data_IF_043235618582
#
_entry.id   IF_043235618582
#
_cell.length_a   1.000
_cell.length_b   1.000
_cell.length_c   1.000
_cell.angle_alpha   90.00
_cell.angle_beta   90.00
_cell.angle_gamma   90.00
#
_symmetry.space_group_name_H-M   'P 1'
#
loop_
_entity.id
_entity.type
_entity.pdbx_description
1 polymer ?
#
# COMPACT_ATOMS: atom_id res chain seq x y z
N UNK A 1 1.60 18.05 23.58
CA UNK A 1 2.23 16.99 23.23
C UNK A 1 1.41 15.84 23.61
N UNK A 2 1.19 15.00 22.45
CA UNK A 2 0.19 14.07 22.59
C UNK A 2 1.01 13.01 23.41
N UNK A 3 0.23 12.28 24.01
CA UNK A 3 0.72 11.17 25.04
C UNK A 3 0.69 9.91 24.15
N UNK A 4 2.04 8.71 24.37
CA UNK A 4 2.17 7.87 23.02
C UNK A 4 1.87 6.63 24.28
N UNK A 5 1.68 5.68 23.66
CA UNK A 5 0.76 3.97 24.06
C UNK A 5 1.26 3.37 23.03
N UNK A 6 2.53 2.46 23.69
CA UNK A 6 2.91 1.30 22.41
C UNK A 6 2.58 -0.20 22.71
N UNK A 7 1.56 -0.78 22.04
CA UNK A 7 1.17 -2.17 22.00
C UNK A 7 2.35 -2.95 21.37
N UNK A 8 3.62 -4.26 21.71
CA UNK A 8 4.01 -4.87 20.85
C UNK A 8 4.13 -6.26 21.62
N UNK A 9 4.21 -7.27 21.00
CA UNK A 9 4.81 -8.83 21.59
C UNK A 9 6.00 -8.72 21.84
N UNK A 10 6.97 -7.77 21.31
CA UNK A 10 8.29 -7.89 21.85
C UNK A 10 8.62 -6.69 22.95
N UNK A 11 8.60 -6.85 24.18
CA UNK A 11 8.87 -5.65 24.82
C UNK A 11 10.13 -4.85 24.47
N UNK A 12 11.34 -5.55 24.09
CA UNK A 12 12.60 -4.91 23.66
C UNK A 12 12.50 -4.33 22.23
N UNK A 13 11.32 -4.06 21.90
CA UNK A 13 10.58 -2.96 20.81
C UNK A 13 9.86 -1.78 21.45
N UNK A 14 10.05 -1.95 23.04
CA UNK A 14 8.84 -0.61 23.59
C UNK A 14 9.89 0.37 23.88
N UNK A 15 9.66 1.76 23.40
CA UNK A 15 10.29 2.53 23.47
C UNK A 15 11.51 3.15 22.39
N UNK A 16 11.77 1.63 21.74
CA UNK A 16 12.74 1.82 20.72
C UNK A 16 13.59 2.97 19.48
N UNK A 17 11.92 3.26 18.99
CA UNK A 17 11.95 4.56 18.10
C UNK A 17 11.46 5.72 18.59
N UNK A 18 10.61 5.58 19.58
CA UNK A 18 9.87 6.65 20.02
C UNK A 18 9.22 6.80 21.83
N UNK A 19 9.71 7.81 22.45
CA UNK A 19 9.76 7.94 23.59
C UNK A 19 8.15 7.50 23.88
N UNK A 20 7.86 6.43 25.01
CA UNK A 20 6.55 5.96 25.18
C UNK A 20 6.07 6.69 27.15
N UNK A 21 4.33 7.00 26.99
CA UNK A 21 4.60 6.89 28.08
C UNK A 21 3.81 6.01 28.99
N UNK A 22 3.59 4.91 28.15
CA UNK A 22 2.85 3.52 28.54
C UNK A 22 3.13 2.29 27.73
N UNK A 23 3.82 1.47 27.91
CA UNK A 23 4.20 0.22 27.23
C UNK A 23 3.70 -0.71 28.18
N UNK A 24 2.86 -1.94 26.67
CA UNK A 24 2.10 -2.65 27.09
C UNK A 24 2.52 -4.21 26.15
N UNK A 25 3.31 -4.84 26.82
CA UNK A 25 3.81 -6.32 26.49
C UNK A 25 2.61 -6.96 26.07
N UNK A 26 2.15 -7.30 24.88
CA UNK A 26 1.10 -8.57 24.55
C UNK A 26 0.93 -8.48 22.97
N UNK A 27 -0.19 -9.59 22.58
CA UNK A 27 -0.64 -9.58 21.67
C UNK A 27 -1.43 -8.21 21.50
N UNK A 28 -1.74 -7.62 20.40
CA UNK A 28 -2.58 -6.16 19.73
C UNK A 28 -3.95 -6.46 20.11
N UNK A 29 -4.47 -7.91 19.68
CA UNK A 29 -6.25 -7.90 19.79
C UNK A 29 -5.92 -8.09 21.25
N UNK A 30 -5.47 -9.23 21.82
CA UNK A 30 -5.99 -9.45 23.55
C UNK A 30 -5.83 -8.42 24.10
N UNK A 31 -4.61 -7.47 24.28
CA UNK A 31 -4.87 -5.92 24.90
C UNK A 31 -6.08 -5.33 24.05
N UNK A 32 -6.28 -4.81 23.18
CA UNK A 32 -7.44 -4.20 22.79
C UNK A 32 -8.98 -4.23 22.94
N UNK A 33 -8.71 -5.81 23.54
CA UNK A 33 -10.20 -6.25 23.78
C UNK A 33 -10.01 -6.16 24.88
N UNK A 34 -8.87 -5.78 25.97
CA UNK A 34 -8.83 -5.57 27.33
C UNK A 34 -9.23 -4.12 27.67
N UNK A 35 -9.03 -3.42 26.88
CA UNK A 35 -8.76 -2.04 26.74
C UNK A 35 -10.06 -1.77 26.43
N UNK A 36 -11.16 -2.14 25.24
CA UNK A 36 -11.98 -1.37 25.06
C UNK A 36 -13.49 -1.19 26.38
N UNK A 37 -13.28 -2.04 27.43
CA UNK A 37 -14.68 -1.95 28.13
C UNK A 37 -14.20 -0.58 29.31
N UNK A 38 -12.63 -0.53 29.22
CA UNK A 38 -12.11 0.64 30.35
C UNK A 38 -12.11 1.81 29.54
N UNK A 39 -12.60 2.60 28.44
CA UNK A 39 -12.56 3.16 27.43
C UNK A 39 -14.55 3.93 27.32
N UNK A 40 -14.09 5.06 27.71
CA UNK A 40 -15.25 6.30 27.74
C UNK A 40 -15.67 6.87 26.08
N UNK A 41 -16.95 6.44 25.47
CA UNK A 41 -17.09 6.62 24.37
C UNK A 41 -16.86 8.39 24.43
N UNK A 42 -16.05 9.23 23.64
CA UNK A 42 -15.45 10.42 23.98
C UNK A 42 -16.85 11.15 22.79
N UNK A 43 -17.28 12.32 22.94
CA UNK A 43 -18.44 12.61 22.39
C UNK A 43 -17.47 14.05 21.74
N UNK A 44 -16.94 14.59 22.11
CA UNK A 44 -16.02 15.53 20.95
C UNK A 44 -15.87 14.45 19.87
N UNK A 45 -16.04 15.34 18.81
CA UNK A 45 -15.50 14.67 17.18
C UNK A 45 -14.84 15.89 16.42
N UNK A 46 -14.35 17.17 17.39
CA UNK A 46 -13.69 17.78 16.42
C UNK A 46 -12.65 17.40 16.10
N UNK A 47 -12.00 16.88 16.56
CA UNK A 47 -10.31 15.83 15.84
C UNK A 47 -10.71 15.07 14.41
N UNK A 48 -12.06 14.26 14.57
CA UNK A 48 -12.63 13.00 13.86
C UNK A 48 -13.19 14.15 12.72
N UNK A 49 -13.92 14.73 12.53
CA UNK A 49 -14.85 15.92 11.66
C UNK A 49 -13.13 16.47 11.11
N UNK A 50 -12.67 17.50 11.59
CA UNK A 50 -11.37 17.98 11.03
C UNK A 50 -10.48 16.82 10.20
N UNK A 51 -10.25 15.65 10.78
CA UNK A 51 -9.42 14.41 9.41
C UNK A 51 -10.43 14.03 8.60
N UNK A 52 -11.94 13.93 9.07
CA UNK A 52 -12.70 13.42 7.94
C UNK A 52 -12.78 14.45 6.36
N UNK A 53 -12.60 16.11 7.01
CA UNK A 53 -12.48 17.59 6.10
C UNK A 53 -11.19 17.30 5.09
N UNK A 54 -10.26 17.05 5.60
CA UNK A 54 -8.95 16.98 5.25
C UNK A 54 -8.81 15.90 3.75
N UNK A 55 -9.38 14.88 4.34
CA UNK A 55 -9.67 13.63 3.88
C UNK A 55 -10.26 13.27 2.53
N UNK A 56 -11.35 14.22 2.43
CA UNK A 56 -12.22 15.14 1.45
C UNK A 56 -11.57 15.81 0.62
N UNK A 57 -10.88 16.92 1.31
CA UNK A 57 -9.94 17.76 0.13
C UNK A 57 -8.66 16.69 -0.61
N UNK A 58 -8.56 15.87 0.30
CA UNK A 58 -7.23 15.03 -0.68
C UNK A 58 -8.18 14.41 -1.35
N UNK A 59 -8.87 13.50 -1.66
CA UNK A 59 -9.96 12.87 -2.76
C UNK A 59 -10.17 14.18 -3.96
N UNK A 60 -10.53 14.85 -3.22
CA UNK A 60 -10.81 16.15 -4.67
C UNK A 60 -9.56 16.34 -5.33
N UNK A 61 -8.37 16.89 -4.46
CA UNK A 61 -7.15 16.54 -5.03
C UNK A 61 -6.96 15.63 -6.07
N UNK A 62 -7.20 14.03 -5.38
CA UNK A 62 -6.30 12.89 -6.28
C UNK A 62 -7.20 13.52 -7.64
N UNK A 63 -8.69 13.68 -7.34
CA UNK A 63 -9.71 13.33 -8.53
C UNK A 63 -9.45 14.03 -9.73
N UNK A 64 -9.58 15.31 -9.42
CA UNK A 64 -8.70 16.67 -9.89
C UNK A 64 -7.37 16.45 -10.74
N UNK A 65 -6.41 15.95 -10.17
CA UNK A 65 -4.83 15.53 -10.75
C UNK A 65 -5.16 14.01 -11.55
N UNK A 66 -6.10 13.23 -11.39
CA UNK A 66 -6.29 12.07 -12.21
C UNK A 66 -6.94 12.14 -13.34
N UNK A 67 -7.39 13.25 -13.61
CA UNK A 67 -8.62 13.88 -14.56
C UNK A 67 -7.83 14.19 -15.83
N UNK A 68 -6.54 14.63 -15.51
CA UNK A 68 -5.71 15.73 -15.79
C UNK A 68 -5.33 14.90 -18.08
N UNK A 69 -5.72 15.96 -18.77
CA UNK A 69 -5.23 15.49 -20.21
C UNK A 69 -4.19 16.12 -20.72
N UNK A 70 -3.52 16.72 -19.93
CA UNK A 70 -1.92 17.45 -20.65
C UNK A 70 -1.17 16.14 -20.90
N UNK A 71 -0.03 16.28 -22.01
CA UNK A 71 0.90 16.10 -22.34
C UNK A 71 1.89 16.46 -21.67
N UNK A 72 3.57 15.95 -21.64
CA UNK A 72 3.03 14.51 -21.13
C UNK A 72 2.73 14.22 -19.96
N UNK A 73 1.96 12.73 -20.22
CA UNK A 73 0.97 12.85 -19.09
C UNK A 73 1.46 12.65 -17.58
N UNK A 74 0.99 12.64 -16.81
CA UNK A 74 1.35 12.76 -14.62
C UNK A 74 1.15 11.41 -14.16
N UNK A 75 2.16 10.86 -13.38
CA UNK A 75 1.66 9.52 -13.03
C UNK A 75 0.62 9.37 -12.37
N UNK A 76 -0.23 10.67 -11.44
CA UNK A 76 -1.42 10.23 -11.26
C UNK A 76 -2.43 9.68 -11.89
N UNK A 77 -2.84 10.03 -13.26
CA UNK A 77 -3.46 10.00 -14.11
C UNK A 77 -3.54 8.22 -14.19
N UNK A 78 -2.71 7.27 -14.59
CA UNK A 78 -2.79 6.67 -14.97
C UNK A 78 -2.61 5.43 -13.62
N UNK A 79 -2.52 5.90 -12.55
CA UNK A 79 -2.53 5.54 -11.09
C UNK A 79 -4.53 5.58 -11.20
N UNK A 80 -4.86 6.75 -10.42
CA UNK A 80 -6.35 6.89 -10.72
C UNK A 80 -7.21 6.27 -11.42
N UNK A 81 -6.73 5.77 -12.84
CA UNK A 81 -7.83 4.98 -13.19
C UNK A 81 -7.56 3.45 -12.93
N UNK A 82 -6.30 3.12 -12.43
CA UNK A 82 -6.07 1.93 -12.27
C UNK A 82 -6.74 1.22 -10.88
N UNK A 83 -6.61 2.78 -9.80
CA UNK A 83 -7.60 2.47 -8.61
C UNK A 83 -8.74 1.99 -8.97
N UNK A 84 -9.63 2.33 -9.79
CA UNK A 84 -11.37 2.19 -10.10
C UNK A 84 -11.15 0.84 -10.97
N UNK A 85 -10.23 0.28 -11.71
CA UNK A 85 -10.47 -1.13 -12.42
C UNK A 85 -9.76 -1.86 -11.55
N UNK A 86 -9.35 -1.53 -10.52
CA UNK A 86 -8.92 -3.25 -9.08
C UNK A 86 -10.06 -3.44 -8.38
N UNK A 87 -9.71 -4.98 -8.41
CA UNK A 87 -11.06 -5.83 -7.47
C UNK A 87 -10.83 -5.68 -6.31
N UNK A 88 -12.10 -6.22 -5.44
CA UNK A 88 -11.71 -6.19 -3.72
C UNK A 88 -10.99 -6.92 -3.29
N UNK A 89 -10.35 -7.59 -4.25
CA UNK A 89 -9.37 -8.89 -3.63
C UNK A 89 -8.13 -9.30 -4.25
N UNK A 90 -8.10 -7.90 -5.41
CA UNK A 90 -6.96 -7.61 -5.99
C UNK A 90 -5.41 -7.71 -5.07
N UNK A 91 -4.58 -8.64 -5.84
CA UNK A 91 -3.32 -8.67 -5.17
C UNK A 91 -1.93 -7.74 -6.21
N UNK A 92 -1.70 -6.83 -5.39
CA UNK A 92 -0.46 -5.74 -5.71
C UNK A 92 0.40 -5.92 -5.46
N UNK A 93 1.26 -6.35 -6.37
CA UNK A 93 2.73 -6.50 -6.14
C UNK A 93 3.51 -4.98 -6.37
N UNK A 94 4.18 -4.01 -5.85
CA UNK A 94 5.29 -2.94 -6.23
C UNK A 94 6.47 -3.18 -6.02
N UNK A 95 7.29 -2.30 -6.84
CA UNK A 95 8.43 -2.07 -7.14
C UNK A 95 8.96 -1.04 -5.85
N UNK A 96 10.14 -1.10 -5.27
CA UNK A 96 10.89 -0.17 -4.88
C UNK A 96 10.96 1.14 -5.58
N UNK A 97 10.72 2.19 -5.54
CA UNK A 97 11.34 3.69 -6.49
C UNK A 97 10.38 4.47 -5.90
N UNK A 98 10.21 5.59 -7.07
CA UNK A 98 9.41 6.72 -7.21
C UNK A 98 7.94 5.93 -7.42
N UNK A 99 7.55 4.52 -7.67
CA UNK A 99 6.20 4.14 -8.21
C UNK A 99 5.95 3.32 -6.88
N UNK A 100 6.32 3.61 -6.06
CA UNK A 100 5.97 3.51 -4.91
C UNK A 100 5.42 4.64 -3.86
N UNK A 101 5.66 5.88 -4.26
CA UNK A 101 5.11 6.60 -3.80
C UNK A 101 3.89 6.84 -4.23
N UNK A 102 3.70 6.95 -5.97
CA UNK A 102 2.48 6.67 -6.47
C UNK A 102 1.69 5.38 -6.42
N UNK A 103 1.90 4.32 -5.79
CA UNK A 103 0.87 3.12 -5.12
C UNK A 103 0.68 3.99 -3.70
N UNK A 104 1.63 4.27 -3.09
CA UNK A 104 1.22 4.63 -1.49
C UNK A 104 0.33 5.87 -1.40
N UNK A 105 0.18 6.63 -2.39
CA UNK A 105 -0.81 8.17 -2.08
C UNK A 105 -1.90 7.68 -3.47
N UNK A 106 -2.29 6.79 -3.84
CA UNK A 106 -3.03 7.25 -5.32
C UNK A 106 -3.92 5.84 -5.29
N UNK A 107 -3.52 4.64 -4.73
CA UNK A 107 -4.37 3.46 -4.43
C UNK A 107 -5.04 3.12 -3.37
N UNK A 108 -6.22 2.84 -3.40
CA UNK A 108 -7.11 2.32 -1.88
C UNK A 108 -7.48 0.95 -2.01
N UNK A 109 -6.43 0.87 -0.75
CA UNK A 109 -6.71 -0.53 -0.20
C UNK A 109 -8.54 -0.93 0.25
N UNK A 110 -8.74 -1.94 0.00
CA UNK A 110 -10.03 -1.93 0.38
C UNK A 110 -10.25 -3.96 0.37
N UNK A 111 -11.61 -4.25 1.15
CA UNK A 111 -11.94 -5.53 0.88
C UNK A 111 -10.88 -6.28 1.51
N UNK A 112 -10.20 -7.49 0.50
CA UNK A 112 -9.60 -8.53 1.10
C UNK A 112 -8.27 -8.09 0.26
N UNK A 113 -8.00 -6.74 -0.44
CA UNK A 113 -6.84 -6.79 -1.51
C UNK A 113 -5.35 -7.37 -0.41
N UNK A 114 -4.84 -7.12 -0.97
CA UNK A 114 -3.41 -7.51 -0.37
C UNK A 114 -2.15 -6.64 -1.33
N UNK A 115 -0.94 -5.90 -0.70
CA UNK A 115 -0.19 -5.54 -0.93
C UNK A 115 1.19 -6.28 -0.83
N UNK A 116 2.31 -6.19 -1.43
CA UNK A 116 3.56 -6.32 -1.65
C UNK A 116 4.22 -5.94 -1.86
N UNK A 117 5.41 -5.09 -1.16
CA UNK A 117 6.82 -4.32 -1.16
C UNK A 117 7.96 -4.78 -0.64
N UNK A 118 9.22 -4.28 -1.19
CA UNK A 118 10.22 -4.40 -0.13
C UNK A 118 10.29 -3.36 0.99
N UNK A 119 9.72 -3.44 1.76
CA UNK A 119 9.55 -2.07 2.38
C UNK A 119 10.97 -2.19 3.75
N UNK A 120 11.84 -3.04 3.79
CA UNK A 120 12.16 -2.87 4.58
C UNK A 120 14.12 -2.87 3.87
N UNK A 121 14.40 -3.78 3.20
CA UNK A 121 15.59 -3.73 2.07
C UNK A 121 15.51 -2.56 1.09
N UNK A 122 14.46 -1.93 0.67
CA UNK A 122 13.78 -1.16 -0.66
C UNK A 122 14.67 -1.80 -2.03
N UNK A 123 14.08 -3.14 -1.75
CA UNK A 123 15.09 -3.85 -3.19
C UNK A 123 14.54 -3.40 -4.19
N UNK A 124 15.12 -2.97 -5.54
CA UNK A 124 14.33 -2.88 -6.81
C UNK A 124 13.99 -4.06 -7.60
N UNK A 125 13.21 -4.16 -8.51
CA UNK A 125 12.91 -5.34 -9.23
C UNK A 125 12.10 -6.42 -8.81
N UNK A 126 11.48 -6.23 -7.37
CA UNK A 126 10.71 -7.21 -6.69
C UNK A 126 9.56 -7.31 -7.24
N UNK A 127 9.14 -6.48 -7.78
CA UNK A 127 7.45 -6.32 -7.85
C UNK A 127 7.18 -7.39 -9.14
N UNK A 128 7.87 -7.33 -9.94
CA UNK A 128 7.28 -8.89 -10.91
C UNK A 128 7.28 -10.22 -10.58
N UNK A 129 8.06 -10.30 -9.85
CA UNK A 129 8.68 -11.80 -9.42
C UNK A 129 7.45 -12.12 -7.98
N UNK A 130 7.39 -11.16 -7.34
CA UNK A 130 6.35 -10.93 -6.34
C UNK A 130 4.87 -11.42 -6.77
N UNK A 131 4.45 -10.69 -8.18
CA UNK A 131 3.14 -10.96 -8.97
C UNK A 131 3.43 -12.24 -9.49
N UNK A 132 4.37 -12.76 -10.28
CA UNK A 132 4.40 -14.24 -10.16
C UNK A 132 4.17 -15.39 -8.91
N UNK A 133 5.03 -14.94 -7.96
CA UNK A 133 4.64 -15.68 -6.71
C UNK A 133 3.35 -15.96 -6.36
N UNK A 134 2.43 -14.37 -6.41
CA UNK A 134 1.26 -14.30 -5.89
C UNK A 134 0.36 -14.74 -6.85
N UNK A 135 0.24 -15.19 -8.02
CA UNK A 135 -0.52 -15.63 -8.98
C UNK A 135 -0.56 -17.26 -9.32
N UNK A 136 0.49 -17.85 -8.49
CA UNK A 136 0.45 -19.12 -7.95
C UNK A 136 -0.30 -19.46 -7.03
N UNK A 137 0.22 -18.42 -6.01
CA UNK A 137 -0.46 -18.69 -4.63
C UNK A 137 -1.61 -18.56 -4.73
N UNK A 138 -2.24 -17.62 -5.21
CA UNK A 138 -3.70 -17.21 -5.45
C UNK A 138 -4.54 -17.39 -6.95
N UNK A 139 -4.62 -18.30 -7.22
CA UNK A 139 -5.44 -18.89 -8.12
C UNK A 139 -6.90 -18.00 -8.77
N UNK A 140 -6.84 -17.53 -9.83
CA UNK A 140 -8.01 -16.67 -9.88
C UNK A 140 -8.20 -15.46 -9.73
N UNK A 141 -7.40 -14.95 -8.98
CA UNK A 141 -7.10 -13.36 -8.35
C UNK A 141 -7.13 -12.56 -9.27
N UNK A 142 -7.12 -11.08 -9.16
CA UNK A 142 -6.56 -10.25 -10.21
C UNK A 142 -5.15 -10.16 -9.58
N UNK A 143 -3.66 -10.16 -10.12
CA UNK A 143 -2.82 -9.99 -9.45
C UNK A 143 -1.83 -8.51 -10.68
N UNK A 144 -1.77 -7.68 -9.89
CA UNK A 144 -0.75 -6.69 -10.81
C UNK A 144 0.35 -6.20 -10.15
N UNK A 145 1.24 -6.25 -11.22
CA UNK A 145 2.53 -5.80 -11.29
C UNK A 145 3.07 -4.32 -10.95
N UNK A 146 3.05 -3.78 -10.26
CA UNK A 146 3.38 -2.29 -10.59
C UNK A 146 4.75 -1.60 -10.56
N UNK A 147 5.62 -1.68 -11.32
CA UNK A 147 6.82 -1.53 -11.33
C UNK A 147 7.66 -0.13 -12.34
N UNK A 148 8.68 0.59 -11.93
CA UNK A 148 9.44 1.28 -13.07
C UNK A 148 10.08 0.84 -13.98
N UNK A 149 10.33 1.16 -14.94
CA UNK A 149 10.93 0.91 -16.29
C UNK A 149 12.56 0.44 -16.01
N UNK A 150 13.16 0.81 -15.19
CA UNK A 150 14.56 0.35 -14.20
C UNK A 150 14.33 -1.22 -13.53
N UNK A 151 13.30 -1.01 -12.87
CA UNK A 151 12.79 -2.03 -11.92
C UNK A 151 12.58 -3.30 -12.90
N UNK A 152 11.79 -2.86 -14.10
CA UNK A 152 11.00 -3.70 -15.13
C UNK A 152 12.30 -4.72 -15.83
N UNK A 153 13.13 -4.36 -16.43
CA UNK A 153 14.20 -4.36 -16.53
C UNK A 153 15.28 -5.30 -16.01
N UNK A 154 15.61 -5.18 -14.68
CA UNK A 154 16.36 -5.89 -14.37
C UNK A 154 15.72 -7.57 -13.88
N UNK A 155 14.52 -7.42 -14.46
CA UNK A 155 14.32 -8.68 -14.31
C UNK A 155 12.87 -9.49 -14.87
N UNK A 156 12.91 -8.20 -16.38
CA UNK A 156 11.93 -8.85 -16.94
C UNK A 156 12.22 -10.19 -17.66
N UNK A 157 13.35 -10.81 -17.12
CA UNK A 157 12.84 -12.44 -17.96
C UNK A 157 12.11 -13.61 -17.53
N UNK A 158 11.34 -12.84 -15.89
CA UNK A 158 10.15 -13.20 -15.77
C UNK A 158 8.59 -13.17 -16.45
N UNK A 159 8.87 -12.49 -17.37
CA UNK A 159 7.81 -12.43 -18.37
C UNK A 159 7.66 -13.74 -19.16
N UNK A 160 9.41 -14.18 -19.45
CA UNK A 160 9.10 -15.86 -19.64
C UNK A 160 8.40 -17.06 -18.78
N UNK A 161 8.35 -16.84 -17.09
CA UNK A 161 7.76 -17.57 -16.86
C UNK A 161 6.35 -17.25 -16.39
N UNK A 162 5.67 -16.18 -16.88
CA UNK A 162 4.30 -15.93 -16.49
C UNK A 162 4.08 -16.53 -18.15
N UNK A 163 4.51 -16.57 -19.16
CA UNK A 163 3.81 -16.98 -20.51
C UNK A 163 3.78 -18.62 -19.94
N UNK A 164 5.37 -19.04 -20.10
CA UNK A 164 5.33 -20.49 -19.39
C UNK A 164 4.14 -21.66 -18.90
N UNK A 165 3.49 -20.30 -17.75
CA UNK A 165 3.07 -21.18 -16.95
C UNK A 165 1.68 -20.73 -16.67
N UNK A 166 1.60 -20.00 -17.88
CA UNK A 166 -0.18 -19.34 -18.39
C UNK A 166 -1.04 -18.31 -17.22
N UNK A 167 0.27 -17.36 -16.32
CA UNK A 167 -0.14 -16.57 -15.38
C UNK A 167 -0.72 -15.45 -15.73
N UNK A 168 -1.96 -14.78 -15.36
CA UNK A 168 -2.49 -14.25 -15.61
C UNK A 168 -2.23 -12.72 -14.96
N UNK A 169 -1.02 -12.14 -14.51
CA UNK A 169 -0.32 -11.08 -14.06
C UNK A 169 -0.91 -10.07 -15.11
N UNK A 170 -1.01 -8.87 -14.74
CA UNK A 170 -0.84 -7.60 -15.12
C UNK A 170 0.01 -6.69 -14.73
N UNK A 171 1.48 -6.24 -15.84
CA UNK A 171 2.49 -5.67 -15.63
C UNK A 171 2.30 -4.12 -15.92
N UNK A 172 1.81 -3.33 -14.76
CA UNK A 172 1.88 -2.11 -15.27
C UNK A 172 2.93 -1.23 -14.92
N UNK A 173 3.74 -0.68 -16.21
CA UNK A 173 5.10 -0.24 -15.98
C UNK A 173 4.64 1.26 -16.07
N UNK A 174 5.50 2.00 -15.14
CA UNK A 174 5.55 3.79 -15.34
C UNK A 174 6.81 3.77 -15.73
N UNK A 175 6.84 4.67 -16.63
CA UNK A 175 7.93 4.97 -17.56
C UNK A 175 8.24 6.52 -17.56
N UNK A 176 9.18 6.78 -16.85
CA UNK A 176 10.28 7.86 -16.39
C UNK A 176 11.04 8.80 -18.04
N UNK A 177 11.42 8.04 -18.71
CA UNK A 177 12.49 8.59 -19.06
C UNK A 177 13.90 9.10 -18.85
N UNK A 178 14.32 8.20 -17.39
CA UNK A 178 15.17 8.77 -16.45
C UNK A 178 15.69 7.83 -16.76
#
# INVERSE_FOLDING_TARGET
QAKCVQIDIDGTRIGLRYPVDAGLVGDCKSVLQALLPLLQRKEDRGFLNTAQERMKTWRDLVEGRGTRTEMPMKPQVPMYHLNKLLSDDAIIACDCGTVTTWVARLIDMRGEMKFAVSGMLATMAEGLPYAVGAAVAYPGRQVVAIVGDGGFTMLMGEVATMVKYNLPVKVFIIKNNT
#
